data_IF_035081044668
#
_entry.id   IF_035081044668
#
_cell.length_a   1.000
_cell.length_b   1.000
_cell.length_c   1.000
_cell.angle_alpha   90.00
_cell.angle_beta   90.00
_cell.angle_gamma   90.00
#
_symmetry.space_group_name_H-M   'P 1'
#
loop_
_entity.id
_entity.type
_entity.pdbx_description
1 polymer ?
#
# COMPACT_ATOMS: atom_id res chain seq x y z
N UNK A 1 0.00 -4.94 16.36
CA UNK A 1 0.34 -5.04 15.04
C UNK A 1 0.58 -3.49 14.52
N UNK A 2 1.88 -2.60 14.26
CA UNK A 2 1.82 -1.58 14.12
C UNK A 2 2.04 -0.56 15.67
N UNK A 3 2.81 -0.99 16.41
CA UNK A 3 3.16 -0.57 17.59
C UNK A 3 4.49 0.08 17.31
N UNK A 4 5.54 -0.62 16.83
CA UNK A 4 6.67 0.63 16.49
C UNK A 4 7.26 1.78 15.43
N UNK A 5 5.91 1.85 14.77
CA UNK A 5 5.33 3.30 13.95
C UNK A 5 4.97 3.72 14.91
N UNK A 6 3.96 3.69 15.34
CA UNK A 6 3.19 4.34 16.31
C UNK A 6 4.15 4.92 17.82
N UNK A 7 5.08 4.22 17.81
CA UNK A 7 6.00 4.99 19.05
C UNK A 7 7.04 5.78 18.17
N UNK A 8 7.46 5.80 17.36
CA UNK A 8 8.47 6.38 16.28
C UNK A 8 8.14 7.64 16.03
N UNK A 9 6.79 7.34 14.97
CA UNK A 9 5.94 8.43 13.92
C UNK A 9 5.09 9.39 14.61
N UNK A 10 5.08 10.43 14.47
CA UNK A 10 3.91 11.28 15.16
C UNK A 10 2.65 11.27 14.21
N UNK A 11 3.02 11.52 12.73
CA UNK A 11 1.96 11.16 11.48
C UNK A 11 1.21 10.04 11.45
N UNK A 12 1.99 8.73 12.58
CA UNK A 12 1.58 7.57 12.88
C UNK A 12 0.34 7.67 13.52
N UNK A 13 1.05 8.19 15.08
CA UNK A 13 -0.15 8.32 15.79
C UNK A 13 -1.36 8.92 15.14
N UNK A 14 -1.17 9.88 14.80
CA UNK A 14 -2.60 10.60 13.92
C UNK A 14 -3.48 10.10 13.39
N UNK A 15 -2.94 8.67 12.69
CA UNK A 15 -3.81 7.87 11.92
C UNK A 15 -4.49 7.21 13.14
N UNK A 16 -3.87 6.20 13.93
CA UNK A 16 -4.51 5.44 14.74
C UNK A 16 -5.48 5.97 15.61
N UNK A 17 -5.26 7.30 16.19
CA UNK A 17 -6.38 8.35 16.73
C UNK A 17 -7.02 8.46 15.79
N UNK A 18 -7.13 9.28 14.84
CA UNK A 18 -8.21 9.44 13.72
C UNK A 18 -9.24 8.04 13.69
N UNK A 19 -8.66 7.05 13.72
CA UNK A 19 -9.54 5.53 13.73
C UNK A 19 -10.38 5.40 14.94
N UNK A 20 -9.50 5.50 15.83
CA UNK A 20 -9.58 5.22 17.31
C UNK A 20 -11.09 6.21 17.32
N UNK A 21 -10.62 7.62 17.31
CA UNK A 21 -12.31 8.33 17.41
C UNK A 21 -13.32 7.87 16.32
N UNK A 22 -13.31 7.16 14.97
CA UNK A 22 -14.11 7.08 14.23
C UNK A 22 -15.03 5.45 14.90
N UNK A 23 -14.11 4.95 15.35
CA UNK A 23 -14.63 3.51 15.96
C UNK A 23 -15.14 3.89 17.31
N UNK A 24 -14.86 5.32 17.83
CA UNK A 24 -15.18 4.94 19.43
C UNK A 24 -14.90 4.41 20.52
N UNK A 25 -13.55 3.39 20.00
CA UNK A 25 -12.77 2.78 21.46
C UNK A 25 -11.42 3.28 21.24
N UNK A 26 -10.13 2.83 22.30
CA UNK A 26 -9.19 2.89 22.39
C UNK A 26 -8.86 1.65 21.13
N UNK A 27 -8.78 2.35 19.92
CA UNK A 27 -7.89 1.44 18.74
C UNK A 27 -6.31 0.96 19.03
N UNK A 28 -5.66 2.24 19.20
CA UNK A 28 -4.07 1.63 19.63
C UNK A 28 -4.48 0.49 20.60
N UNK A 29 -4.78 0.46 22.02
CA UNK A 29 -4.79 -0.28 23.07
C UNK A 29 -5.26 -2.00 21.81
N UNK A 30 -6.53 -1.72 21.78
CA UNK A 30 -6.83 -3.06 20.46
C UNK A 30 -5.90 -3.61 19.72
N UNK A 31 -5.42 -2.48 18.86
CA UNK A 31 -3.83 -3.33 18.31
C UNK A 31 -2.64 -3.78 18.16
N UNK A 32 -2.06 -3.23 19.55
CA UNK A 32 -1.33 -3.43 20.57
C UNK A 32 -1.42 -4.58 21.42
N UNK A 33 -1.95 -4.67 22.19
CA UNK A 33 -2.46 -5.55 23.83
C UNK A 33 -3.56 -6.26 23.22
N UNK A 34 -4.86 -5.62 22.81
CA UNK A 34 -6.37 -5.95 22.72
C UNK A 34 -5.88 -7.68 22.24
N UNK A 35 -7.07 -8.60 22.98
CA UNK A 35 -7.36 -9.91 23.02
C UNK A 35 -7.27 -9.94 21.28
N UNK A 36 -6.95 -11.26 21.05
CA UNK A 36 -6.44 -11.65 19.53
C UNK A 36 -7.98 -11.96 18.57
N UNK A 37 -8.58 -12.85 19.61
CA UNK A 37 -10.55 -12.94 19.02
C UNK A 37 -11.07 -11.48 18.86
N UNK A 38 -10.82 -10.77 19.64
CA UNK A 38 -11.54 -9.08 19.64
C UNK A 38 -10.81 -8.52 18.23
N UNK A 39 -9.60 -8.43 18.12
CA UNK A 39 -9.30 -7.64 16.87
C UNK A 39 -8.97 -8.67 15.65
N UNK A 40 -9.73 -9.84 15.55
CA UNK A 40 -9.87 -10.54 14.89
C UNK A 40 -11.36 -10.64 14.11
N UNK A 41 -12.50 -9.89 14.65
CA UNK A 41 -13.17 -9.61 14.38
C UNK A 41 -13.39 -8.31 13.55
N UNK A 42 -13.87 -9.05 12.15
CA UNK A 42 -13.80 -8.11 10.80
C UNK A 42 -13.92 -6.87 11.14
N UNK A 43 -14.72 -5.84 11.45
CA UNK A 43 -14.91 -4.69 11.96
C UNK A 43 -14.22 -3.97 12.95
N UNK A 44 -12.94 -4.54 13.11
CA UNK A 44 -11.77 -4.52 14.12
C UNK A 44 -10.38 -4.90 12.67
N UNK A 45 -10.19 -5.90 12.33
CA UNK A 45 -9.09 -6.89 11.68
C UNK A 45 -8.95 -5.89 10.80
N UNK A 46 -10.18 -5.62 9.69
CA UNK A 46 -9.81 -4.09 8.31
C UNK A 46 -9.28 -3.32 8.82
N UNK A 47 -10.20 -2.26 9.40
CA UNK A 47 -8.87 -1.41 9.81
C UNK A 47 -7.74 -1.21 10.28
N UNK A 48 -7.31 -2.21 11.32
CA UNK A 48 -6.27 -2.43 11.88
C UNK A 48 -5.61 -2.98 10.50
N UNK A 49 -5.55 -3.45 9.73
CA UNK A 49 -4.45 -4.16 8.38
C UNK A 49 -4.65 -2.56 7.95
N UNK A 50 -5.75 -1.98 7.76
CA UNK A 50 -5.18 -0.86 6.66
C UNK A 50 -4.38 -0.11 7.40
N UNK A 51 -4.54 0.55 8.97
CA UNK A 51 -3.92 1.37 9.44
C UNK A 51 -2.42 1.09 9.29
N UNK A 52 -2.07 -0.27 9.85
CA UNK A 52 -0.75 -1.00 9.70
C UNK A 52 -0.09 -0.79 8.44
N UNK A 53 -1.04 -1.05 7.76
CA UNK A 53 0.02 -0.87 5.91
C UNK A 53 0.18 0.67 5.64
N UNK A 54 -0.95 1.40 5.80
CA UNK A 54 -0.88 3.19 5.18
C UNK A 54 0.31 3.41 5.92
N UNK A 55 0.82 3.40 7.43
CA UNK A 55 1.54 3.72 8.23
C UNK A 55 3.17 3.44 7.87
N UNK A 56 3.11 1.95 7.63
CA UNK A 56 4.56 1.54 6.72
C UNK A 56 4.46 1.84 5.56
N UNK A 57 3.79 1.90 4.91
CA UNK A 57 3.66 2.66 3.35
C UNK A 57 4.26 4.34 3.59
N UNK A 58 3.44 5.21 4.57
CA UNK A 58 4.23 6.59 4.57
C UNK A 58 5.21 6.41 5.08
N UNK A 59 5.54 5.26 6.52
CA UNK A 59 6.97 5.77 6.68
C UNK A 59 8.08 5.15 5.73
N UNK A 60 7.83 3.71 5.15
CA UNK A 60 8.66 3.53 3.77
C UNK A 60 8.96 4.90 3.16
N UNK A 61 7.79 5.19 2.38
CA UNK A 61 8.43 6.18 1.33
C UNK A 61 9.15 7.67 1.86
N UNK A 62 8.90 7.86 3.06
CA UNK A 62 9.27 9.44 3.84
C UNK A 62 10.84 8.71 4.53
N UNK A 63 11.33 7.43 4.89
CA UNK A 63 12.28 6.86 5.50
C UNK A 63 13.50 6.93 4.31
N UNK A 64 12.66 6.42 3.21
CA UNK A 64 13.66 5.84 2.17
C UNK A 64 14.05 6.75 1.02
N UNK A 65 13.07 7.67 0.79
CA UNK A 65 12.73 8.46 -0.23
C UNK A 65 12.18 7.68 -1.47
N UNK A 66 12.11 6.59 -1.65
CA UNK A 66 11.40 5.81 -2.81
C UNK A 66 9.87 6.00 -2.94
N UNK A 67 9.96 6.35 -4.07
CA UNK A 67 8.48 6.42 -5.08
C UNK A 67 8.47 5.06 -5.44
N UNK A 68 7.20 4.51 -5.35
CA UNK A 68 6.73 3.38 -5.78
C UNK A 68 6.52 3.42 -7.36
N UNK A 69 6.80 2.57 -8.21
CA UNK A 69 6.23 2.73 -9.44
C UNK A 69 4.88 2.26 -9.97
N UNK A 70 4.27 1.64 -8.65
CA UNK A 70 2.67 0.55 -8.95
C UNK A 70 2.22 0.45 -7.76
N UNK A 71 1.58 0.13 -6.87
CA UNK A 71 0.87 -0.16 -6.15
C UNK A 71 -0.07 -1.09 -6.13
N UNK A 72 -0.06 -2.19 -5.45
CA UNK A 72 -1.54 -3.45 -5.52
C UNK A 72 -1.54 -3.77 -4.15
N UNK A 73 -2.99 -4.31 -3.78
CA UNK A 73 -3.36 -5.05 -2.43
C UNK A 73 -4.28 -6.48 -2.53
N UNK A 74 -4.06 -7.11 -1.66
CA UNK A 74 -5.16 -8.02 -2.20
C UNK A 74 -6.75 -7.91 -1.27
N UNK A 75 -7.81 -8.30 -1.66
CA UNK A 75 -8.88 -7.91 -1.76
C UNK A 75 -8.95 -6.38 -0.85
N UNK A 76 -9.58 -6.85 0.89
CA UNK A 76 -9.50 -5.20 1.09
C UNK A 76 -8.26 -4.71 1.22
N UNK A 77 -6.89 -5.00 0.76
CA UNK A 77 -5.29 -4.58 0.34
C UNK A 77 -5.14 -3.35 -0.77
N UNK A 78 -6.84 -3.91 -1.97
CA UNK A 78 -6.90 -2.51 -3.11
C UNK A 78 -7.27 -1.54 -2.66
N UNK A 79 -7.86 -1.21 -1.61
CA UNK A 79 -8.68 0.12 -0.74
C UNK A 79 -7.72 0.64 -0.15
N UNK A 80 -6.70 -0.22 0.48
CA UNK A 80 -4.96 0.15 1.15
C UNK A 80 -4.22 1.36 -0.40
N UNK A 81 -4.45 0.20 -1.39
CA UNK A 81 -3.22 0.57 -2.48
C UNK A 81 -4.31 1.99 -2.81
N UNK A 82 -5.18 2.07 -3.29
CA UNK A 82 -5.54 3.47 -4.19
C UNK A 82 -5.90 4.42 -3.02
N UNK A 83 -5.58 4.23 -1.42
CA UNK A 83 -5.58 5.75 -0.57
C UNK A 83 -3.76 5.87 -0.44
N UNK A 84 -3.09 4.77 -0.50
CA UNK A 84 -1.86 4.86 -0.80
C UNK A 84 -1.11 5.95 -2.14
N UNK A 85 -2.09 5.28 -2.76
CA UNK A 85 -1.81 6.13 -3.98
C UNK A 85 -2.97 7.62 -4.51
N UNK A 86 -3.29 8.25 -3.51
CA UNK A 86 -3.83 9.25 -3.29
C UNK A 86 -5.46 9.30 -3.74
N UNK A 87 -5.60 7.97 -4.11
CA UNK A 87 -7.24 8.24 -4.86
C UNK A 87 -8.24 8.34 -4.48
N UNK A 88 -8.08 8.21 -3.06
CA UNK A 88 -9.38 8.39 -1.50
C UNK A 88 -8.58 8.72 -0.38
N UNK A 89 -9.24 9.83 0.05
CA UNK A 89 -8.84 10.17 1.51
C UNK A 89 -8.78 9.22 2.66
N UNK A 90 -7.69 9.48 3.29
CA UNK A 90 -7.91 8.37 4.90
C UNK A 90 -9.52 8.16 5.27
N UNK A 91 -9.99 9.11 5.49
CA UNK A 91 -11.29 9.00 6.41
C UNK A 91 -12.20 8.47 5.93
N UNK A 92 -12.71 8.66 4.46
CA UNK A 92 -13.47 7.67 3.18
C UNK A 92 -13.20 6.18 3.14
N UNK A 93 -12.00 6.24 2.81
CA UNK A 93 -11.44 4.91 2.35
C UNK A 93 -11.26 4.02 4.25
N UNK A 94 -11.31 4.00 4.86
CA UNK A 94 -11.72 3.83 6.18
C UNK A 94 -13.30 3.64 6.61
N UNK A 95 -14.41 4.48 6.29
CA UNK A 95 -15.13 4.22 6.50
C UNK A 95 -16.08 3.51 5.21
N UNK A 96 -15.36 3.46 4.04
CA UNK A 96 -15.67 2.38 2.46
C UNK A 96 -15.48 0.85 3.24
N UNK A 97 -14.04 0.55 3.68
CA UNK A 97 -13.71 -0.31 4.35
C UNK A 97 -14.49 -1.00 5.32
N UNK A 98 -14.80 -0.66 6.59
CA UNK A 98 -15.84 -0.43 7.33
C UNK A 98 -17.15 -0.79 6.68
N UNK A 99 -18.12 -0.16 6.05
CA UNK A 99 -19.13 -0.41 5.26
C UNK A 99 -19.09 -1.48 4.09
N UNK A 100 -18.10 -1.70 3.41
CA UNK A 100 -17.80 -2.84 2.62
C UNK A 100 -17.88 -4.35 3.86
N UNK A 101 -17.25 -4.19 4.84
CA UNK A 101 -16.85 -5.07 5.88
C UNK A 101 -18.38 -5.80 6.16
N UNK A 102 -19.26 -4.92 6.59
CA UNK A 102 -20.96 -5.01 6.98
C UNK A 102 -21.31 -5.45 6.10
N UNK A 103 -21.38 -5.25 5.09
CA UNK A 103 -22.05 -5.42 4.14
C UNK A 103 -21.93 -6.55 3.65
N UNK A 104 -20.33 -7.39 3.36
CA UNK A 104 -19.95 -8.83 2.96
C UNK A 104 -20.78 -9.70 4.34
N UNK A 105 -20.48 -9.24 5.53
CA UNK A 105 -20.84 -10.09 6.71
C UNK A 105 -21.75 -10.33 7.00
N UNK A 106 -23.02 -8.93 6.77
CA UNK A 106 -24.69 -9.02 6.76
C UNK A 106 -25.19 -10.81 5.66
N UNK A 107 -24.30 -10.28 4.05
CA UNK A 107 -24.72 -11.28 3.23
C UNK A 107 -24.44 -12.80 3.50
N UNK A 108 -22.92 -12.68 4.21
CA UNK A 108 -22.46 -14.32 4.51
C UNK A 108 -24.06 -14.82 5.72
N UNK A 109 -24.10 -13.98 6.50
CA UNK A 109 -24.89 -14.31 7.41
C UNK A 109 -26.25 -15.12 6.84
N UNK A 110 -26.78 -14.64 5.89
CA UNK A 110 -28.12 -14.90 5.33
C UNK A 110 -27.93 -16.30 4.22
N UNK A 111 -26.73 -16.59 4.04
CA UNK A 111 -26.59 -18.17 3.56
C UNK A 111 -25.57 -18.72 4.00
N UNK A 112 -25.60 -20.27 4.16
CA UNK A 112 -24.40 -21.20 4.36
C UNK A 112 -23.23 -20.74 3.65
N UNK A 113 -22.33 -20.31 3.50
CA UNK A 113 -21.33 -20.14 2.69
C UNK A 113 -20.15 -20.61 3.57
N UNK A 114 -19.04 -21.49 2.69
CA UNK A 114 -17.87 -21.50 3.17
C UNK A 114 -16.67 -21.12 1.85
N UNK A 115 -15.48 -21.24 2.18
CA UNK A 115 -14.23 -20.77 1.33
C UNK A 115 -13.08 -22.04 2.16
N UNK A 116 -12.61 -22.52 1.05
CA UNK A 116 -11.63 -23.54 1.51
C UNK A 116 -10.39 -23.44 0.32
N UNK A 117 -9.24 -23.61 0.48
CA UNK A 117 -7.72 -23.13 -0.02
C UNK A 117 -7.46 -24.62 -0.74
N UNK A 118 -7.41 -24.49 -1.70
CA UNK A 118 -6.78 -25.83 -2.50
C UNK A 118 -5.82 -25.46 -2.94
N UNK A 119 -4.57 -26.60 -2.47
CA UNK A 119 -2.99 -26.52 -3.02
C UNK A 119 -3.25 -26.97 -4.49
N UNK A 120 -3.00 -26.39 -5.39
CA UNK A 120 -2.91 -26.90 -6.92
C UNK A 120 -2.36 -26.27 -7.88
N UNK A 121 -1.15 -26.45 -9.06
CA UNK A 121 -0.67 -26.26 -9.77
C UNK A 121 -1.78 -25.81 -11.17
N UNK A 122 -3.01 -26.43 -11.11
CA UNK A 122 -3.80 -26.47 -12.26
C UNK A 122 -4.91 -25.43 -11.80
N UNK A 123 -5.32 -24.29 -11.67
CA UNK A 123 -6.54 -24.00 -11.47
C UNK A 123 -7.61 -23.73 -12.62
N UNK A 124 -6.98 -24.56 -13.64
CA UNK A 124 -8.03 -24.36 -15.06
C UNK A 124 -9.06 -26.01 -14.47
N UNK A 125 -8.05 -27.09 -14.36
CA UNK A 125 -9.41 -28.21 -14.21
C UNK A 125 -9.73 -28.30 -12.64
N UNK A 126 -9.31 -26.87 -11.58
CA UNK A 126 -9.80 -27.06 -10.51
C UNK A 126 -11.69 -26.20 -10.65
N UNK A 127 -11.08 -25.20 -11.79
CA UNK A 127 -12.50 -24.30 -12.34
C UNK A 127 -13.79 -25.28 -13.00
N UNK A 128 -13.20 -26.23 -13.83
CA UNK A 128 -14.17 -26.85 -14.26
C UNK A 128 -14.64 -27.49 -13.46
N UNK A 129 -13.81 -28.29 -12.25
CA UNK A 129 -14.52 -29.22 -11.47
C UNK A 129 -15.27 -28.53 -10.40
N UNK A 130 -15.23 -26.79 -10.10
CA UNK A 130 -15.85 -26.66 -9.26
C UNK A 130 -17.96 -26.24 -10.39
N UNK A 131 -17.20 -25.94 -11.90
CA UNK A 131 -18.03 -25.56 -12.66
C UNK A 131 -19.36 -26.67 -12.70
N UNK A 132 -19.16 -27.98 -12.92
CA UNK A 132 -19.15 -29.45 -12.54
C UNK A 132 -19.88 -29.99 -11.44
N UNK A 133 -19.86 -29.40 -10.34
CA UNK A 133 -20.23 -29.32 -9.14
C UNK A 133 -21.62 -28.53 -8.68
N UNK A 134 -21.14 -27.36 -8.88
CA UNK A 134 -22.01 -26.27 -8.85
C UNK A 134 -23.76 -26.77 -9.86
N UNK A 135 -23.21 -27.34 -11.26
CA UNK A 135 -24.18 -27.72 -12.07
C UNK A 135 -24.80 -28.69 -11.26
N UNK A 136 -24.44 -29.67 -11.16
CA UNK A 136 -24.54 -31.00 -10.77
C UNK A 136 -25.50 -30.62 -9.40
N UNK A 137 -25.47 -29.96 -8.64
CA UNK A 137 -26.04 -29.91 -7.13
C UNK A 137 -27.06 -28.47 -7.21
N UNK A 138 -27.22 -27.68 -8.34
CA UNK A 138 -27.78 -26.45 -8.57
C UNK A 138 -27.51 -25.57 -7.66
N UNK A 139 -26.18 -25.21 -7.31
CA UNK A 139 -25.48 -24.60 -5.92
C UNK A 139 -24.71 -23.47 -6.59
N UNK A 140 -24.16 -22.17 -5.81
CA UNK A 140 -23.00 -21.74 -6.04
C UNK A 140 -21.52 -21.91 -5.85
N UNK A 141 -20.80 -22.70 -6.67
CA UNK A 141 -18.98 -22.78 -6.61
C UNK A 141 -18.10 -22.06 -7.66
N UNK A 142 -17.30 -21.55 -7.07
CA UNK A 142 -16.65 -20.73 -7.88
C UNK A 142 -14.73 -20.48 -7.39
N UNK A 143 -13.76 -20.57 -8.15
CA UNK A 143 -12.58 -20.08 -7.34
C UNK A 143 -12.60 -18.90 -7.29
N UNK A 144 -12.81 -18.03 -6.19
CA UNK A 144 -12.44 -16.84 -5.20
C UNK A 144 -11.14 -16.21 -5.29
N UNK A 145 -10.25 -17.10 -5.00
CA UNK A 145 -9.00 -16.61 -5.13
C UNK A 145 -7.70 -17.09 -6.27
N UNK A 146 -7.16 -16.51 -7.24
CA UNK A 146 -6.20 -17.43 -7.59
C UNK A 146 -4.84 -16.47 -7.34
N UNK A 147 -4.31 -17.15 -5.64
CA UNK A 147 -3.33 -16.60 -5.25
C UNK A 147 -2.11 -16.99 -5.31
N UNK A 148 -1.80 -17.87 -6.05
CA UNK A 148 -0.08 -18.26 -6.59
C UNK A 148 -0.43 -19.25 -7.44
N UNK A 149 1.17 -19.77 -8.15
CA UNK A 149 0.87 -20.84 -9.40
C UNK A 149 0.69 -21.94 -8.49
N UNK A 150 0.73 -22.34 -6.88
CA UNK A 150 0.32 -23.43 -6.13
C UNK A 150 -0.82 -23.39 -4.87
N UNK A 151 -1.66 -21.80 -5.50
CA UNK A 151 -2.92 -21.86 -4.38
C UNK A 151 -3.86 -21.14 -5.38
N UNK A 152 -5.10 -21.50 -4.82
CA UNK A 152 -6.30 -20.68 -4.88
C UNK A 152 -7.28 -21.48 -3.59
N UNK A 153 -8.21 -20.28 -4.27
CA UNK A 153 -9.38 -20.47 -2.66
C UNK A 153 -10.21 -20.08 -3.84
N UNK A 154 -11.41 -21.47 -3.01
CA UNK A 154 -13.07 -21.60 -3.78
C UNK A 154 -14.08 -21.11 -2.37
N UNK A 155 -14.86 -21.05 -3.15
CA UNK A 155 -16.12 -20.66 -2.36
C UNK A 155 -17.12 -20.41 -2.73
N UNK A 156 -17.90 -20.96 -2.40
CA UNK A 156 -19.88 -21.01 -2.54
C UNK A 156 -20.53 -21.30 -1.33
N UNK A 157 -21.63 -22.30 -2.22
CA UNK A 157 -22.72 -22.84 -0.90
C UNK A 157 -21.63 -23.89 -0.13
N UNK A 158 -22.13 -24.07 1.32
CA UNK A 158 -21.71 -25.14 2.02
C UNK A 158 -21.57 -26.38 1.60
N UNK A 159 -22.51 -26.71 1.11
CA UNK A 159 -22.89 -27.81 0.42
C UNK A 159 -21.76 -28.55 -0.87
N UNK A 160 -21.98 -27.30 -1.71
CA UNK A 160 -20.87 -27.60 -3.15
C UNK A 160 -19.77 -27.71 -2.24
N UNK A 161 -19.18 -26.75 -1.50
CA UNK A 161 -17.54 -27.02 -0.89
C UNK A 161 -17.22 -28.25 0.05
N UNK A 162 -18.04 -28.75 0.39
CA UNK A 162 -18.02 -30.14 1.29
C UNK A 162 -18.01 -31.21 0.14
N UNK A 163 -18.75 -31.17 -0.99
CA UNK A 163 -18.92 -31.94 -2.00
C UNK A 163 -17.20 -32.05 -2.62
N UNK A 164 -16.37 -30.59 -3.13
CA UNK A 164 -15.78 -30.48 -3.56
C UNK A 164 -14.34 -31.22 -2.55
N UNK A 165 -14.34 -30.61 -1.13
CA UNK A 165 -13.52 -31.10 -0.30
C UNK A 165 -13.04 -32.67 -0.47
N UNK A 166 -14.86 -33.60 -0.56
CA UNK A 166 -14.57 -34.72 -0.87
C UNK A 166 -13.98 -35.34 -1.85
N UNK A 167 -14.13 -34.67 -3.09
CA UNK A 167 -13.49 -34.97 -4.26
C UNK A 167 -11.98 -34.78 -4.77
N UNK A 168 -11.41 -33.80 -3.62
CA UNK A 168 -10.23 -33.46 -3.48
C UNK A 168 -9.53 -34.65 -2.69
N UNK A 169 -10.05 -34.91 -1.58
CA UNK A 169 -9.51 -35.75 -0.73
C UNK A 169 -9.40 -37.05 -1.72
N UNK A 170 -10.70 -37.52 -2.51
CA UNK A 170 -10.25 -38.70 -3.20
C UNK A 170 -9.11 -38.90 -4.24
N UNK A 171 -8.98 -37.75 -4.46
CA UNK A 171 -7.87 -37.54 -5.61
C UNK A 171 -6.11 -37.34 -4.83
N UNK A 172 -6.08 -37.04 -3.41
CA UNK A 172 -4.97 -36.59 -2.58
C UNK A 172 -4.76 -35.11 -2.68
N UNK A 173 -5.39 -34.39 -3.60
CA UNK A 173 -5.26 -32.98 -3.32
C UNK A 173 -5.23 -31.73 -1.83
N UNK A 174 -4.18 -32.04 -1.19
CA UNK A 174 -4.51 -30.92 -0.53
C UNK A 174 -5.03 -29.97 -0.13
N UNK A 175 -6.66 -29.73 0.62
CA UNK A 175 -7.47 -28.42 0.80
C UNK A 175 -7.17 -28.00 1.96
N UNK A 176 -7.86 -26.85 2.93
CA UNK A 176 -7.87 -26.58 3.86
C UNK A 176 -9.11 -25.61 4.06
N UNK A 177 -9.86 -25.82 4.79
CA UNK A 177 -11.11 -24.99 4.84
C UNK A 177 -10.82 -23.26 5.80
N UNK A 178 -11.17 -22.54 5.35
CA UNK A 178 -10.75 -21.30 5.65
C UNK A 178 -11.66 -20.88 7.57
N UNK A 179 -11.22 -20.12 7.79
CA UNK A 179 -11.84 -19.70 9.06
C UNK A 179 -12.38 -18.30 8.74
N UNK A 180 -13.67 -18.29 7.92
CA UNK A 180 -14.33 -16.78 7.38
C UNK A 180 -15.52 -17.15 7.53
N UNK A 181 -16.37 -16.09 7.86
CA UNK A 181 -17.76 -15.93 8.18
C UNK A 181 -19.09 -16.77 7.28
N UNK A 182 -18.41 -16.64 5.79
CA UNK A 182 -19.10 -16.97 4.54
C UNK A 182 -18.42 -16.76 3.37
N UNK A 183 -19.06 -17.17 2.26
CA UNK A 183 -18.38 -17.22 0.91
C UNK A 183 -17.87 -15.69 0.52
N UNK A 184 -16.69 -15.54 0.13
CA UNK A 184 -16.37 -13.95 -0.24
C UNK A 184 -15.85 -14.05 -1.37
N UNK A 185 -15.80 -13.57 -2.44
CA UNK A 185 -15.43 -13.25 -3.99
C UNK A 185 -16.09 -14.17 -4.44
N UNK A 186 -17.76 -14.50 -4.89
CA UNK A 186 -18.19 -15.54 -5.52
C UNK A 186 -19.52 -14.76 -5.49
N UNK A 187 -20.15 -14.82 -6.78
CA UNK A 187 -21.88 -14.98 -6.68
C UNK A 187 -23.07 -14.49 -5.56
N UNK A 188 -22.70 -15.40 -4.63
CA UNK A 188 -23.36 -15.36 -3.35
C UNK A 188 -22.92 -13.69 -2.89
N UNK A 189 -21.94 -13.13 -3.26
CA UNK A 189 -21.79 -11.56 -2.95
C UNK A 189 -22.61 -10.53 -3.35
N UNK A 190 -23.75 -11.13 -4.37
CA UNK A 190 -24.22 -10.37 -5.49
C UNK A 190 -25.20 -9.12 -4.63
N UNK A 191 -25.97 -9.55 -3.45
CA UNK A 191 -26.72 -8.63 -2.65
C UNK A 191 -25.50 -7.44 -1.88
N UNK A 192 -24.70 -7.58 -1.74
CA UNK A 192 -23.57 -7.18 -0.88
C UNK A 192 -23.09 -6.26 -2.02
N UNK A 193 -22.66 -6.42 -3.10
CA UNK A 193 -22.13 -5.28 -4.41
C UNK A 193 -22.70 -4.77 -5.19
N UNK A 194 -23.99 -5.12 -4.73
CA UNK A 194 -25.25 -3.85 -5.32
C UNK A 194 -25.43 -2.95 -4.36
N UNK A 195 -25.55 -3.08 -3.18
CA UNK A 195 -25.43 -2.43 -1.61
C UNK A 195 -24.18 -1.52 -1.71
N UNK A 196 -23.27 -2.03 -2.33
CA UNK A 196 -22.18 -1.78 -2.34
C UNK A 196 -21.65 -0.44 -2.80
N UNK A 197 -22.24 -1.03 -4.31
CA UNK A 197 -22.13 0.08 -5.26
C UNK A 197 -22.98 1.37 -4.97
N UNK A 198 -24.16 1.28 -4.35
CA UNK A 198 -24.96 2.57 -3.96
C UNK A 198 -24.38 3.02 -2.89
N UNK A 199 -23.32 2.83 -2.16
CA UNK A 199 -22.48 3.79 -1.05
C UNK A 199 -21.55 4.18 -2.06
N UNK A 200 -20.60 3.93 -2.95
CA UNK A 200 -19.67 4.27 -3.41
C UNK A 200 -19.97 5.89 -4.51
N UNK A 201 -21.30 5.63 -4.58
CA UNK A 201 -21.23 7.15 -4.63
C UNK A 201 -20.94 8.36 -3.97
N UNK A 202 -21.03 8.11 -2.81
CA UNK A 202 -20.74 8.83 -1.55
C UNK A 202 -19.39 9.66 -1.57
N UNK A 203 -18.33 8.71 -2.25
CA UNK A 203 -16.90 8.89 -2.30
C UNK A 203 -16.58 9.88 -3.23
N UNK A 204 -15.93 10.56 -3.06
CA UNK A 204 -14.96 11.35 -3.97
C UNK A 204 -13.62 10.56 -4.70
N UNK A 205 -13.30 9.93 -5.73
CA UNK A 205 -11.90 9.36 -6.18
C UNK A 205 -11.43 10.08 -6.97
N UNK A 206 -9.91 10.23 -6.45
CA UNK A 206 -8.91 10.77 -7.80
C UNK A 206 -8.19 10.11 -8.47
N UNK A 207 -7.83 10.64 -9.69
CA UNK A 207 -6.74 9.78 -10.72
C UNK A 207 -4.96 9.59 -9.30
N UNK A 208 -5.55 8.39 -9.47
CA UNK A 208 -4.20 7.46 -8.78
C UNK A 208 -2.70 7.90 -8.99
N UNK A 209 -2.12 8.92 -7.80
CA UNK A 209 -0.84 9.40 -8.21
C UNK A 209 0.17 8.11 -8.87
N UNK A 210 -0.10 7.49 -8.22
CA UNK A 210 1.01 6.26 -7.88
C UNK A 210 -0.23 5.31 -8.82
N UNK A 211 0.00 4.34 -9.76
CA UNK A 211 -0.49 3.24 -11.05
C UNK A 211 -0.83 2.58 -9.88
N UNK A 212 -2.00 1.59 -9.83
CA UNK A 212 -2.95 1.02 -9.46
C UNK A 212 -3.22 -0.20 -9.62
N UNK A 213 -3.09 -1.76 -8.98
CA UNK A 213 -3.33 -2.70 -10.11
C UNK A 213 -5.22 -3.62 -9.53
N UNK A 214 -5.96 -3.41 -10.43
CA UNK A 214 -7.05 -4.08 -9.96
C UNK A 214 -7.01 -5.77 -9.72
N UNK A 215 -7.71 -6.04 -8.73
CA UNK A 215 -7.50 -7.50 -8.62
C UNK A 215 -8.61 -8.41 -9.28
N UNK A 216 -9.93 -7.34 -9.70
CA UNK A 216 -10.56 -8.24 -11.10
C UNK A 216 -9.85 -8.50 -12.44
N UNK A 217 -9.33 -7.29 -12.83
CA UNK A 217 -8.34 -7.18 -13.90
C UNK A 217 -6.91 -8.23 -14.36
N UNK A 218 -6.02 -7.74 -13.15
CA UNK A 218 -4.67 -8.02 -12.60
C UNK A 218 -4.36 -6.92 -13.48
N UNK A 219 -4.65 -5.97 -13.70
CA UNK A 219 -4.05 -4.49 -14.70
C UNK A 219 -4.42 -3.48 -14.16
N UNK A 220 -3.92 -2.56 -14.86
CA UNK A 220 -3.95 -0.96 -14.03
C UNK A 220 -5.37 -0.57 -14.22
N UNK A 221 -6.23 0.30 -13.13
CA UNK A 221 -7.02 0.92 -13.14
C UNK A 221 -6.71 2.23 -14.48
N UNK A 222 -7.75 2.01 -15.56
CA UNK A 222 -7.28 2.92 -16.65
C UNK A 222 -8.27 4.36 -16.26
N UNK A 223 -8.62 4.44 -15.91
CA UNK A 223 -10.06 5.80 -15.47
C UNK A 223 -10.33 5.76 -13.54
N UNK A 224 -9.97 6.86 -13.21
CA UNK A 224 -10.56 7.26 -11.99
C UNK A 224 -11.94 6.66 -11.85
N UNK A 225 -12.78 6.71 -13.08
CA UNK A 225 -14.29 6.69 -12.81
C UNK A 225 -14.60 5.71 -12.83
N UNK A 226 -13.75 4.91 -13.01
CA UNK A 226 -13.97 3.00 -13.12
C UNK A 226 -14.04 2.56 -11.64
N UNK A 227 -13.31 3.24 -10.61
CA UNK A 227 -12.86 2.59 -9.63
C UNK A 227 -14.08 2.74 -8.25
N UNK A 228 -15.29 2.80 -8.56
CA UNK A 228 -16.69 2.68 -8.06
C UNK A 228 -17.21 1.19 -7.97
N UNK A 229 -17.36 1.23 -9.96
CA UNK A 229 -17.96 -0.02 -10.52
C UNK A 229 -16.70 -1.45 -10.07
N UNK A 230 -15.94 -1.03 -10.31
CA UNK A 230 -14.82 -2.13 -10.37
C UNK A 230 -14.54 -2.81 -9.00
N UNK A 231 -14.50 -1.76 -7.51
CA UNK A 231 -14.17 -2.07 -6.42
C UNK A 231 -15.88 -2.86 -5.85
N UNK A 232 -16.67 -2.33 -6.32
CA UNK A 232 -18.25 -3.05 -6.47
C UNK A 232 -18.67 -4.11 -6.54
N UNK A 233 -17.91 -4.68 -8.10
CA UNK A 233 -17.63 -6.03 -8.40
C UNK A 233 -16.66 -6.65 -8.13
N UNK A 234 -15.45 -6.03 -7.74
CA UNK A 234 -14.49 -7.15 -6.65
C UNK A 234 -14.74 -8.18 -6.02
N UNK A 235 -16.12 -7.84 -4.68
CA UNK A 235 -16.34 -8.88 -4.02
C UNK A 235 -16.94 -9.92 -4.13
N UNK A 236 -17.58 -9.48 -5.57
CA UNK A 236 -18.33 -11.07 -5.81
C UNK A 236 -17.53 -11.39 -7.06
N UNK A 237 -16.27 -11.34 -7.83
CA UNK A 237 -15.57 -11.53 -8.71
C UNK A 237 -14.49 -12.14 -8.10
N UNK A 238 -13.53 -13.39 -8.80
CA UNK A 238 -12.40 -14.03 -8.15
C UNK A 238 -11.32 -12.64 -7.83
N UNK A 239 -10.33 -12.71 -6.72
CA UNK A 239 -9.32 -11.73 -6.89
C UNK A 239 -8.04 -12.60 -7.46
N UNK A 240 -7.59 -11.59 -8.53
CA UNK A 240 -6.10 -12.36 -9.72
C UNK A 240 -5.08 -11.67 -9.11
N UNK A 241 -4.69 -12.27 -8.23
CA UNK A 241 -3.34 -12.05 -6.93
C UNK A 241 -1.60 -12.49 -7.87
N UNK A 242 -2.12 -13.36 -8.36
CA UNK A 242 -1.50 -14.10 -9.23
C UNK A 242 -1.33 -13.26 -10.37
N UNK A 243 -2.04 -12.85 -11.21
CA UNK A 243 -2.30 -11.81 -12.04
C UNK A 243 -1.52 -10.38 -12.13
N UNK A 244 -1.78 -9.90 -10.86
CA UNK A 244 -1.18 -8.94 -10.40
C UNK A 244 0.16 -8.79 -10.09
N UNK A 245 0.77 -9.80 -9.68
CA UNK A 245 2.26 -10.23 -9.40
C UNK A 245 2.87 -10.52 -10.74
N UNK A 246 2.50 -10.95 -12.05
CA UNK A 246 2.66 -11.13 -13.25
C UNK A 246 2.68 -9.74 -13.81
N UNK A 247 1.81 -8.41 -13.60
CA UNK A 247 1.87 -7.52 -14.27
C UNK A 247 2.47 -6.28 -13.43
N UNK A 248 2.78 -6.37 -11.92
CA UNK A 248 4.01 -5.85 -11.59
C UNK A 248 5.11 -5.96 -12.14
N UNK A 249 6.05 -6.89 -12.31
CA UNK A 249 7.14 -7.20 -13.68
C UNK A 249 7.08 -6.19 -14.08
N UNK A 250 6.09 -5.74 -14.99
CA UNK A 250 6.25 -4.43 -16.18
C UNK A 250 6.46 -3.28 -15.63
N UNK A 251 6.61 -2.76 -14.53
CA UNK A 251 6.43 -1.42 -13.67
C UNK A 251 8.04 -1.89 -12.54
N UNK A 252 7.97 -2.79 -12.31
CA UNK A 252 9.33 -3.05 -10.88
C UNK A 252 9.84 -4.32 -11.11
N UNK A 253 10.66 -4.10 -10.22
CA UNK A 253 11.92 -5.40 -10.42
C UNK A 253 12.51 -6.37 -8.84
N UNK A 254 11.42 -5.00 -7.92
CA UNK A 254 11.15 -5.34 -6.65
C UNK A 254 9.72 -5.41 -5.64
N UNK A 255 9.36 -5.75 -4.74
CA UNK A 255 7.96 -5.07 -4.29
C UNK A 255 8.46 -5.19 -3.14
N UNK A 256 7.86 -4.29 -1.84
CA UNK A 256 8.14 -4.46 -0.77
C UNK A 256 6.63 -4.68 -0.14
N UNK A 257 6.11 -5.34 0.56
CA UNK A 257 5.08 -6.12 1.62
C UNK A 257 5.25 -5.12 2.72
N UNK A 258 4.21 -4.42 2.54
CA UNK A 258 4.17 -3.47 3.70
C UNK A 258 2.29 -3.95 4.58
N UNK A 259 1.93 -5.18 4.27
CA UNK A 259 0.55 -5.70 5.00
C UNK A 259 2.18 -6.12 6.39
N UNK A 260 0.60 -6.48 7.61
CA UNK A 260 1.11 -6.84 8.81
C UNK A 260 1.34 -8.23 9.05
N UNK A 261 2.91 -8.29 9.60
CA UNK A 261 2.92 -9.62 9.54
C UNK A 261 3.74 -10.29 8.19
N UNK A 262 3.50 -9.78 6.95
CA UNK A 262 4.45 -10.36 5.37
C UNK A 262 3.82 -11.42 5.06
N UNK A 263 2.46 -11.43 5.48
CA UNK A 263 1.15 -11.98 4.79
C UNK A 263 1.29 -11.95 2.92
N UNK A 264 0.96 -10.64 2.47
CA UNK A 264 1.41 -10.79 0.98
C UNK A 264 2.84 -11.60 0.36
N UNK A 265 3.83 -11.46 1.16
CA UNK A 265 4.92 -12.19 0.40
C UNK A 265 4.94 -13.59 0.75
N UNK A 266 3.86 -14.22 1.15
CA UNK A 266 3.59 -15.23 1.51
C UNK A 266 2.52 -16.27 0.28
N UNK A 267 1.44 -15.44 -0.17
CA UNK A 267 1.11 -15.74 -1.53
C UNK A 267 1.67 -15.09 -2.78
N UNK A 268 3.05 -14.76 -2.63
CA UNK A 268 4.06 -14.71 -3.77
C UNK A 268 4.84 -16.12 -4.40
N UNK A 269 4.70 -16.68 -5.09
CA UNK A 269 5.54 -17.99 -5.82
C UNK A 269 6.87 -17.67 -5.86
N UNK A 270 7.28 -18.48 -6.05
CA UNK A 270 9.13 -18.65 -6.64
C UNK A 270 9.30 -17.62 -7.36
N UNK A 271 8.84 -18.17 -8.45
CA UNK A 271 9.11 -17.30 -9.90
C UNK A 271 8.73 -15.64 -10.16
N UNK A 272 7.68 -15.45 -9.14
CA UNK A 272 7.44 -14.10 -8.58
C UNK A 272 8.51 -12.63 -8.76
N UNK A 273 8.07 -11.64 -9.15
CA UNK A 273 9.09 -10.99 -8.40
C UNK A 273 9.79 -10.45 -6.80
N UNK A 274 11.17 -10.50 -6.93
CA UNK A 274 11.45 -10.34 -5.23
C UNK A 274 10.67 -9.76 -4.42
N UNK A 275 10.62 -10.08 -3.47
CA UNK A 275 9.80 -9.48 -2.05
C UNK A 275 10.07 -9.02 -0.80
N UNK A 276 10.36 -8.45 -0.61
CA UNK A 276 11.12 -7.84 0.93
C UNK A 276 9.96 -7.19 1.64
N UNK A 277 9.97 -7.90 3.16
CA UNK A 277 8.84 -7.59 3.70
C UNK A 277 9.62 -6.15 4.90
N UNK A 278 8.66 -5.16 4.87
CA UNK A 278 8.60 -3.83 5.39
C UNK A 278 7.63 -3.66 6.65
N UNK A 279 7.89 -4.65 7.60
CA UNK A 279 7.26 -4.87 9.06
C UNK A 279 7.68 -4.35 10.27
N UNK A 280 9.09 -4.17 10.11
CA UNK A 280 9.44 -4.06 11.35
C UNK A 280 10.52 -2.83 11.40
N UNK A 281 9.97 -1.46 11.39
CA UNK A 281 11.48 -0.31 11.68
C UNK A 281 11.37 -0.40 13.76
N UNK A 282 11.77 -1.72 14.07
CA UNK A 282 12.75 -1.83 15.74
C UNK A 282 13.96 -2.31 15.22
N UNK A 283 14.29 -2.43 13.52
CA UNK A 283 16.34 -2.71 13.33
C UNK A 283 16.02 -1.43 12.18
N UNK A 284 17.11 -0.92 12.21
CA UNK A 284 17.77 0.02 10.96
C UNK A 284 18.36 -1.20 9.76
N UNK A 285 18.36 -2.25 10.00
CA UNK A 285 18.65 -3.04 9.25
C UNK A 285 17.81 -3.52 8.19
N UNK A 286 16.10 -3.74 8.44
CA UNK A 286 15.27 -3.92 7.58
C UNK A 286 15.73 -3.07 6.42
N UNK A 287 16.33 -1.73 6.20
CA UNK A 287 17.18 -0.88 5.31
C UNK A 287 18.00 -1.19 3.98
N UNK A 288 18.93 -2.17 4.92
CA UNK A 288 20.52 -2.65 4.35
C UNK A 288 19.47 -3.93 3.41
N UNK A 289 18.61 -4.63 3.65
CA UNK A 289 17.74 -5.70 2.74
C UNK A 289 17.12 -5.41 1.56
N UNK A 290 16.95 -4.35 1.38
CA UNK A 290 16.39 -3.38 0.61
C UNK A 290 17.55 -3.38 -0.60
N UNK A 291 17.17 -4.32 -1.60
CA UNK A 291 18.36 -4.50 -2.67
C UNK A 291 19.09 -3.13 -2.88
N UNK A 292 20.44 -2.91 -3.05
CA UNK A 292 20.69 -1.15 -3.68
C UNK A 292 20.23 -0.98 -4.92
N UNK A 293 19.21 -0.25 -4.51
CA UNK A 293 18.65 0.09 -6.39
C UNK A 293 17.54 1.53 -5.91
N UNK A 294 18.50 2.24 -5.09
CA UNK A 294 18.26 3.90 -5.66
C UNK A 294 18.24 3.77 -6.98
N UNK A 295 17.22 4.45 -7.96
CA UNK A 295 16.70 4.40 -9.41
C UNK A 295 17.90 4.87 -10.27
N UNK A 296 19.24 4.32 -10.09
CA UNK A 296 20.60 4.71 -9.80
C UNK A 296 20.20 6.02 -9.17
N UNK A 297 21.07 6.09 -8.42
CA UNK A 297 21.16 7.47 -7.58
C UNK A 297 20.56 9.00 -7.97
N UNK A 298 21.21 8.69 -9.35
CA UNK A 298 20.91 10.04 -10.54
C UNK A 298 19.75 10.60 -10.83
N UNK A 299 19.61 11.85 -10.01
CA UNK A 299 18.07 12.47 -10.60
C UNK A 299 18.68 12.68 -12.59
N UNK A 300 17.58 12.44 -12.78
CA UNK A 300 18.12 12.95 -14.22
C UNK A 300 17.98 14.37 -14.60
N UNK A 301 19.05 14.87 -15.69
CA UNK A 301 19.31 15.99 -15.54
C UNK A 301 18.19 17.60 -15.12
N UNK A 302 16.84 16.92 -15.60
CA UNK A 302 16.37 17.87 -15.74
C UNK A 302 15.39 18.31 -14.30
N UNK A 303 15.42 17.25 -13.79
CA UNK A 303 14.74 16.96 -12.19
C UNK A 303 15.79 17.49 -11.25
N UNK A 304 17.40 17.50 -11.55
CA UNK A 304 18.12 17.99 -10.70
C UNK A 304 18.45 19.35 -11.29
N UNK A 305 18.60 19.72 -11.92
CA UNK A 305 18.62 21.37 -12.41
C UNK A 305 17.03 22.15 -11.97
N UNK A 306 15.42 21.40 -11.97
CA UNK A 306 15.02 22.28 -11.04
C UNK A 306 14.76 21.67 -9.46
N UNK A 307 15.29 20.87 -9.08
CA UNK A 307 16.21 20.90 -7.79
C UNK A 307 16.64 22.20 -7.10
N UNK A 308 17.91 21.75 -7.85
CA UNK A 308 18.96 22.96 -7.83
C UNK A 308 18.41 24.17 -7.72
N UNK A 309 17.85 24.45 -8.77
CA UNK A 309 16.97 25.72 -8.73
C UNK A 309 16.34 26.12 -7.72
N UNK A 310 15.49 25.56 -7.09
CA UNK A 310 14.70 25.53 -6.35
C UNK A 310 15.24 25.91 -4.70
N UNK A 311 16.19 24.82 -4.49
CA UNK A 311 17.18 25.35 -3.32
C UNK A 311 17.80 26.43 -3.20
N UNK A 312 18.58 26.54 -4.75
CA UNK A 312 18.98 28.13 -4.69
C UNK A 312 17.80 29.41 -4.57
N UNK A 313 17.00 29.18 -4.91
CA UNK A 313 15.81 30.40 -4.70
C UNK A 313 15.24 30.37 -3.29
N UNK A 314 15.50 28.84 -2.55
CA UNK A 314 15.37 29.21 -0.70
C UNK A 314 16.28 30.00 -0.19
N UNK A 315 17.32 29.30 -0.42
CA UNK A 315 18.86 30.18 -0.20
C UNK A 315 18.90 31.20 -0.40
N UNK A 316 18.01 32.13 -1.03
CA UNK A 316 18.03 33.27 -1.60
C UNK A 316 16.77 34.08 -0.79
N UNK A 317 15.47 33.78 -0.89
CA UNK A 317 14.76 34.36 -0.56
C UNK A 317 14.13 34.45 1.09
N UNK A 318 15.00 33.25 1.89
CA UNK A 318 14.39 33.55 3.30
C UNK A 318 15.56 34.96 3.66
N UNK A 319 15.04 35.68 4.45
CA UNK A 319 15.30 36.83 5.41
C UNK A 319 16.42 36.24 6.47
N UNK A 320 17.32 37.23 5.86
CA UNK A 320 19.24 37.52 6.55
C UNK A 320 18.60 38.61 8.30
N UNK A 321 19.09 37.08 9.09
CA UNK A 321 18.96 37.98 10.77
C UNK A 321 20.54 38.07 10.92
N UNK A 322 21.28 37.97 10.53
CA UNK A 322 23.12 37.34 10.72
C UNK A 322 23.64 38.99 10.01
N UNK A 323 24.38 39.85 10.95
CA UNK A 323 24.76 41.15 10.21
C UNK A 323 26.21 41.04 10.51
N UNK A 324 26.70 39.76 11.15
CA UNK A 324 28.56 39.70 11.30
C UNK A 324 28.88 39.46 9.39
N UNK A 325 29.42 40.83 8.98
CA UNK A 325 29.83 40.83 7.98
C UNK A 325 30.53 39.17 7.31
N UNK A 326 32.15 39.29 8.29
CA UNK A 326 32.84 37.94 8.03
C UNK A 326 32.09 36.77 8.22
N UNK A 327 31.29 36.18 8.95
CA UNK A 327 30.55 34.88 8.74
C UNK A 327 29.60 34.97 7.75
N UNK A 328 28.76 36.02 7.02
CA UNK A 328 28.19 36.23 6.16
C UNK A 328 28.83 36.01 4.76
N UNK A 329 30.19 36.07 4.61
CA UNK A 329 31.26 35.71 3.26
C UNK A 329 31.79 34.32 3.65
N UNK A 330 32.02 33.83 4.22
CA UNK A 330 32.43 32.27 4.86
C UNK A 330 31.22 31.49 4.76
N UNK A 331 30.01 31.40 5.39
CA UNK A 331 29.25 30.67 6.30
C UNK A 331 27.94 31.08 5.11
N UNK A 332 27.30 32.32 4.26
CA UNK A 332 26.50 32.25 3.43
C UNK A 332 26.93 32.47 1.93
N UNK A 333 27.64 33.25 1.77
CA UNK A 333 28.39 33.65 0.16
C UNK A 333 29.18 32.31 -0.04
N UNK A 334 29.75 31.93 0.49
CA UNK A 334 30.55 30.40 0.16
C UNK A 334 29.66 29.13 -0.71
N UNK A 335 28.65 28.79 0.49
CA UNK A 335 27.99 27.28 0.32
C UNK A 335 27.28 28.07 -0.48
N UNK A 336 26.35 29.18 -1.09
CA UNK A 336 25.63 29.70 -1.77
C UNK A 336 26.62 29.52 -3.50
N UNK A 337 27.30 30.12 -3.67
CA UNK A 337 28.62 29.76 -4.90
C UNK A 337 28.66 28.35 -5.35
N UNK A 338 29.22 27.40 -4.27
CA UNK A 338 29.19 25.83 -4.55
C UNK A 338 27.85 25.02 -5.05
N UNK A 339 26.50 26.44 -4.57
CA UNK A 339 25.11 25.60 -5.07
C UNK A 339 25.06 26.20 -7.12
N UNK A 340 25.47 26.89 -6.94
CA UNK A 340 25.81 27.87 -8.30
C UNK A 340 26.92 26.98 -9.32
N UNK A 341 27.86 26.46 -8.59
CA UNK A 341 28.64 25.70 -9.31
C UNK A 341 28.12 24.18 -9.77
N UNK A 342 26.91 24.00 -8.78
CA UNK A 342 26.74 22.63 -8.90
C UNK A 342 25.47 22.23 -9.86
N UNK A 343 25.15 23.66 -10.04
CA UNK A 343 23.65 23.89 -11.24
C UNK A 343 23.95 24.52 -12.32
N UNK A 344 25.46 24.72 -12.49
CA UNK A 344 26.42 24.57 -13.65
C UNK A 344 26.65 23.42 -14.69
N UNK A 345 27.20 22.18 -13.41
CA UNK A 345 27.50 20.96 -13.66
C UNK A 345 26.49 20.40 -14.30
N UNK A 346 25.27 20.29 -13.79
CA UNK A 346 24.41 19.91 -13.95
C UNK A 346 23.70 19.88 -14.91
N UNK A 347 23.59 21.47 -15.66
CA UNK A 347 23.62 22.22 -17.18
C UNK A 347 24.14 21.63 -17.85
N UNK A 348 25.43 21.25 -17.20
CA UNK A 348 26.55 20.83 -18.82
C UNK A 348 26.61 19.03 -19.12
N UNK A 349 25.23 18.18 -18.20
CA UNK A 349 25.07 16.75 -18.07
C UNK A 349 25.37 16.24 -16.76
N UNK A 350 25.96 16.90 -15.88
CA UNK A 350 26.57 16.23 -14.61
C UNK A 350 25.35 15.30 -14.11
N UNK A 351 25.65 14.55 -13.36
CA UNK A 351 24.52 13.84 -12.78
C UNK A 351 24.46 13.91 -11.84
N UNK A 352 23.39 14.43 -10.90
CA UNK A 352 23.09 14.48 -9.38
C UNK A 352 22.61 13.59 -8.27
N UNK A 353 23.19 12.31 -7.91
CA UNK A 353 23.36 11.28 -7.43
C UNK A 353 23.06 11.37 -5.97
N UNK A 354 22.83 10.57 -5.01
CA UNK A 354 22.32 11.09 -3.53
C UNK A 354 23.23 11.63 -3.00
N UNK A 355 24.56 11.52 -3.00
CA UNK A 355 25.86 12.36 -1.99
C UNK A 355 25.51 13.58 -2.55
N UNK A 356 25.36 14.32 -4.10
CA UNK A 356 25.07 15.35 -4.26
C UNK A 356 24.21 16.46 -3.90
N UNK A 357 22.67 15.22 -3.56
CA UNK A 357 21.53 15.87 -3.09
C UNK A 357 21.82 16.25 -1.88
N UNK A 358 22.06 15.51 -0.66
CA UNK A 358 22.46 15.61 0.29
C UNK A 358 23.45 16.84 1.03
N UNK A 359 24.62 16.64 -0.34
CA UNK A 359 25.33 18.32 -0.21
C UNK A 359 24.71 19.35 -0.64
N UNK A 360 23.71 19.39 -1.52
CA UNK A 360 22.93 20.65 -1.44
C UNK A 360 22.09 20.84 -0.24
N UNK A 361 21.51 20.05 0.00
CA UNK A 361 20.67 19.95 1.23
C UNK A 361 21.10 20.71 2.48
N UNK A 362 22.17 20.13 2.85
CA UNK A 362 23.40 20.55 3.55
C UNK A 362 23.74 21.72 3.81
N UNK A 363 24.04 22.16 2.61
CA UNK A 363 24.35 23.91 1.75
C UNK A 363 23.25 24.69 2.33
N UNK A 364 22.11 24.42 1.95
CA UNK A 364 20.77 25.03 2.11
C UNK A 364 20.42 25.61 3.61
N UNK A 365 20.66 24.15 4.42
CA UNK A 365 20.29 24.06 5.78
C UNK A 365 21.48 25.07 6.46
N UNK A 366 23.29 25.22 5.90
CA UNK A 366 24.12 25.93 6.37
C UNK A 366 23.51 27.21 6.79
N UNK A 367 23.52 27.81 5.01
CA UNK A 367 22.75 28.85 4.89
C UNK A 367 21.70 29.55 5.80
N UNK A 368 20.84 28.90 5.86
CA UNK A 368 19.68 28.87 6.98
C UNK A 368 19.64 29.08 8.61
N UNK A 369 20.56 28.14 8.87
CA UNK A 369 20.96 28.27 10.00
C UNK A 369 22.13 29.95 10.54
N UNK A 370 23.19 30.09 9.40
CA UNK A 370 23.76 31.13 9.48
C UNK A 370 23.05 32.19 9.56
N UNK A 371 21.76 32.18 7.93
CA UNK A 371 21.00 33.36 8.55
C UNK A 371 20.06 34.05 9.70
N UNK A 372 20.46 32.85 10.80
CA UNK A 372 19.45 32.82 11.82
C UNK A 372 17.69 32.87 11.61
N UNK A 373 17.38 31.61 10.97
CA UNK A 373 15.92 31.53 10.80
C UNK A 373 15.61 30.45 11.86
N UNK A 374 14.33 31.08 12.40
CA UNK A 374 13.59 30.31 13.45
C UNK A 374 13.74 29.02 13.09
N UNK A 375 13.71 27.74 13.96
CA UNK A 375 13.90 26.51 13.93
C UNK A 375 12.28 26.07 12.97
N UNK A 376 11.28 26.52 13.47
CA UNK A 376 9.82 26.21 13.01
C UNK A 376 10.30 26.38 10.88
N UNK A 377 10.42 27.27 10.86
CA UNK A 377 10.90 28.21 9.31
C UNK A 377 11.99 27.58 8.67
N UNK A 378 12.92 26.77 9.33
CA UNK A 378 14.23 25.95 9.10
C UNK A 378 13.51 24.48 8.21
N UNK A 379 12.57 23.93 9.32
CA UNK A 379 11.96 22.54 9.26
C UNK A 379 10.93 22.73 7.98
N UNK A 380 10.20 23.48 7.92
CA UNK A 380 9.43 24.17 7.11
C UNK A 380 9.91 23.86 5.58
N UNK A 381 10.90 25.16 5.53
CA UNK A 381 12.00 24.80 4.17
C UNK A 381 12.78 23.47 3.72
N UNK A 382 13.22 22.92 4.81
CA UNK A 382 13.74 21.44 4.55
C UNK A 382 13.15 20.73 4.09
N UNK A 383 11.51 20.68 4.67
CA UNK A 383 10.71 19.32 4.60
C UNK A 383 9.99 19.73 3.18
N UNK A 384 10.03 21.16 2.68
CA UNK A 384 9.44 21.35 1.24
C UNK A 384 10.62 20.95 0.52
N UNK A 385 11.94 21.58 0.43
CA UNK A 385 13.44 20.77 -0.47
C UNK A 385 13.04 19.51 -0.59
N UNK A 386 12.86 18.69 0.51
CA UNK A 386 13.05 17.15 0.66
C UNK A 386 12.48 16.42 0.11
N UNK A 387 11.25 16.92 -0.41
CA UNK A 387 9.64 16.36 -1.03
C UNK A 387 10.28 16.54 -2.92
N UNK A 388 11.31 17.00 -3.35
CA UNK A 388 11.82 16.99 -4.37
C UNK A 388 13.21 16.70 -4.64
#
# INVERSE_FOLDING_TARGET
MGKPFFDQFTYVRDIYEEIGEMLGIDFPALCFEGPAKELNRTIYAQPAIFATSLAAFRVFVRETGIEPAVCCGHSMGEITALTAAGAIAVPEALELIRVRGQLMEDCAGRRQGAMTAVMTEDPVSLQELCCHIAQALGLVLAVSNYNSTQQSVVSGDLAAIQALETKLESWGVRSVRLKTSGAFHCLLMKEASDALRQVLDRYIFHSPAIPVLSNMSGELYSDQNNIPDMLSQQILSPVRWKKCMESIRRYANHAVDVSPNGVLRRFMGKDDIPCVHFSAIGQLQDFRDLPDKSPSGVMNPSAAEAFLKRCIVAAISVKNSNFDNQQYESQVITPYRELESMLKEVKAGAELDREGREAVLSRVYAIFQHKMLSDDVQKAWMDELAMF
#
